data_IF_282092206669
#
_entry.id   IF_282092206669
#
_cell.length_a   1.000
_cell.length_b   1.000
_cell.length_c   1.000
_cell.angle_alpha   90.00
_cell.angle_beta   90.00
_cell.angle_gamma   90.00
#
_symmetry.space_group_name_H-M   'P 1'
#
loop_
_entity.id
_entity.type
_entity.pdbx_description
1 polymer ?
#
# COMPACT_ATOMS: atom_id res chain seq x y z
N UNK A 1 -14.95 17.03 27.29
CA UNK A 1 -13.81 17.22 28.64
C UNK A 1 -12.92 16.46 28.30
N UNK A 2 -12.67 15.98 27.04
CA UNK A 2 -11.04 16.37 26.61
C UNK A 2 -10.71 14.66 26.90
N UNK A 3 -9.70 14.38 25.38
CA UNK A 3 -10.15 14.50 24.13
C UNK A 3 -9.82 13.19 23.38
N UNK A 4 -10.31 13.46 21.98
CA UNK A 4 -10.14 12.80 21.27
C UNK A 4 -9.35 11.40 21.10
N UNK A 5 -11.28 10.74 21.45
CA UNK A 5 -11.31 8.72 20.79
C UNK A 5 -11.04 8.82 19.53
N UNK A 6 -9.53 8.57 18.99
CA UNK A 6 -8.76 8.70 17.87
C UNK A 6 -9.25 7.26 17.84
N UNK A 7 -10.68 7.06 16.67
CA UNK A 7 -11.04 5.59 16.27
C UNK A 7 -10.10 4.82 15.69
N UNK A 8 -8.95 4.35 16.76
CA UNK A 8 -7.91 2.79 16.52
C UNK A 8 -9.50 1.93 16.42
N UNK A 9 -9.19 1.27 15.15
CA UNK A 9 -10.35 0.11 14.84
C UNK A 9 -9.71 -0.54 16.15
N UNK A 10 -10.55 -1.17 17.38
CA UNK A 10 -10.02 -2.07 18.66
C UNK A 10 -9.62 -3.03 18.22
N UNK A 11 -9.85 -3.95 16.64
CA UNK A 11 -8.81 -4.67 16.67
C UNK A 11 -7.79 -4.10 15.36
N UNK A 12 -6.54 -4.33 15.58
CA UNK A 12 -6.01 -4.13 13.98
C UNK A 12 -5.88 -5.09 13.06
N UNK A 13 -6.24 -6.30 13.70
CA UNK A 13 -6.74 -7.77 12.11
C UNK A 13 -7.66 -6.74 11.15
N UNK A 14 -8.66 -6.66 11.94
CA UNK A 14 -9.87 -6.04 11.34
C UNK A 14 -9.93 -4.69 10.38
N UNK A 15 -9.02 -4.01 10.49
CA UNK A 15 -8.54 -3.09 9.97
C UNK A 15 -7.46 -3.25 8.87
N UNK A 16 -6.71 -4.42 8.87
CA UNK A 16 -5.95 -4.99 7.74
C UNK A 16 -6.82 -5.75 7.06
N UNK A 17 -7.88 -6.15 6.93
CA UNK A 17 -9.05 -7.16 6.64
C UNK A 17 -9.38 -6.10 5.74
N UNK A 18 -10.14 -4.50 6.03
CA UNK A 18 -10.97 -3.63 5.98
C UNK A 18 -10.08 -2.82 4.34
N UNK A 19 -8.93 -2.89 5.21
CA UNK A 19 -8.05 -2.04 3.72
C UNK A 19 -7.72 -2.85 2.62
N UNK A 20 -7.23 -4.86 3.01
CA UNK A 20 -7.73 -5.66 1.64
C UNK A 20 -8.80 -5.44 1.15
N UNK A 21 -10.06 -6.07 1.64
CA UNK A 21 -10.98 -5.54 1.36
C UNK A 21 -11.44 -4.89 -0.10
N UNK A 22 -11.25 -3.05 0.87
CA UNK A 22 -10.79 -1.96 -0.21
C UNK A 22 -9.75 -1.89 -1.05
N UNK A 23 -8.60 -2.02 -1.21
CA UNK A 23 -7.87 -2.37 -1.92
C UNK A 23 -8.21 -3.41 -3.17
N UNK A 24 -9.02 -4.26 -2.80
CA UNK A 24 -9.63 -5.23 -4.25
C UNK A 24 -10.51 -4.51 -4.78
N UNK A 25 -11.10 -3.39 -4.03
CA UNK A 25 -11.99 -2.71 -5.09
C UNK A 25 -11.07 -1.47 -5.75
N UNK A 26 -10.51 -1.43 -5.48
CA UNK A 26 -9.05 -0.48 -6.37
C UNK A 26 -9.34 1.21 -5.65
N UNK A 27 -9.48 0.95 -4.52
CA UNK A 27 -9.45 2.10 -3.57
C UNK A 27 -7.92 2.24 -3.18
N UNK A 28 -7.83 3.65 -3.59
CA UNK A 28 -6.30 4.05 -3.16
C UNK A 28 -6.05 4.74 -2.40
N UNK A 29 -6.58 4.67 -1.37
CA UNK A 29 -5.94 5.35 -0.03
C UNK A 29 -5.75 3.96 0.38
N UNK A 30 -6.73 3.19 0.24
CA UNK A 30 -6.62 1.36 0.90
C UNK A 30 -4.76 0.76 0.61
N UNK A 31 -4.98 1.08 -0.65
CA UNK A 31 -3.53 0.51 -0.98
C UNK A 31 -2.16 1.53 -0.52
N UNK A 32 -2.61 2.96 -0.23
CA UNK A 32 -2.03 3.44 0.67
C UNK A 32 -1.82 3.09 1.94
N UNK A 33 -2.75 2.93 2.36
CA UNK A 33 -2.75 2.43 4.23
C UNK A 33 -1.72 0.76 4.47
N UNK A 34 -2.06 0.29 3.34
CA UNK A 34 -1.78 -1.12 2.98
C UNK A 34 -0.05 -1.08 3.52
N UNK A 35 0.06 -0.36 2.63
CA UNK A 35 1.80 0.21 2.29
C UNK A 35 2.44 0.75 3.46
N UNK A 36 1.60 2.08 3.86
CA UNK A 36 2.16 2.85 5.09
C UNK A 36 2.42 1.05 6.48
N UNK A 37 1.44 0.36 6.46
CA UNK A 37 1.45 -0.77 7.12
C UNK A 37 2.98 -1.72 7.32
N UNK A 38 3.18 -2.11 6.19
CA UNK A 38 4.18 -3.16 5.67
C UNK A 38 5.49 -1.88 5.64
N UNK A 39 5.34 -0.50 5.53
CA UNK A 39 6.47 0.23 5.68
C UNK A 39 7.25 0.03 7.35
N UNK A 40 5.91 -0.06 8.06
CA UNK A 40 6.51 0.26 9.64
C UNK A 40 6.51 -0.60 10.46
N UNK A 41 5.97 -2.01 9.92
CA UNK A 41 5.44 -2.92 10.45
C UNK A 41 4.00 -3.06 11.22
N UNK A 42 3.29 -4.18 12.06
CA UNK A 42 2.51 -3.68 13.06
C UNK A 42 2.48 -4.74 13.81
N UNK A 43 2.77 -4.30 15.20
CA UNK A 43 2.74 -4.99 16.71
C UNK A 43 1.80 -5.02 17.20
N UNK A 44 1.48 -6.26 18.16
CA UNK A 44 0.29 -6.19 18.89
C UNK A 44 0.49 -6.92 20.07
N UNK A 45 0.94 -6.35 21.56
CA UNK A 45 1.19 -7.19 22.41
C UNK A 45 2.80 -7.84 22.33
N UNK A 46 3.36 -7.11 22.05
CA UNK A 46 5.24 -6.87 21.28
C UNK A 46 5.43 -8.25 20.17
N UNK A 47 4.14 -8.94 19.68
CA UNK A 47 4.38 -9.74 18.69
C UNK A 47 4.31 -8.97 17.32
N UNK A 48 4.71 -9.06 16.17
CA UNK A 48 4.77 -8.82 15.32
C UNK A 48 3.42 -9.19 14.39
N UNK A 49 2.18 -8.43 13.89
CA UNK A 49 0.91 -8.76 13.01
C UNK A 49 1.40 -8.80 11.95
N UNK A 50 1.67 -7.53 11.41
CA UNK A 50 2.58 -6.98 10.26
C UNK A 50 4.00 -7.58 10.16
N UNK A 51 4.53 -7.79 9.25
CA UNK A 51 5.93 -7.77 9.53
C UNK A 51 6.52 -6.55 8.30
N UNK A 52 6.85 -5.90 8.86
CA UNK A 52 7.76 -4.72 7.99
C UNK A 52 8.42 -5.61 6.58
N UNK A 53 7.90 -5.01 5.50
CA UNK A 53 8.71 -5.37 4.18
C UNK A 53 8.62 -4.15 3.22
N UNK A 54 9.73 -3.36 3.05
CA UNK A 54 9.89 -2.66 1.89
C UNK A 54 8.96 -2.75 0.41
N UNK A 55 9.11 -4.19 0.11
CA UNK A 55 8.89 -4.59 -0.75
C UNK A 55 7.59 -4.63 -1.44
N UNK A 56 6.89 -4.85 -0.46
CA UNK A 56 5.30 -4.94 -0.13
C UNK A 56 4.42 -3.74 0.05
N UNK A 57 5.34 -2.79 0.48
CA UNK A 57 5.09 -1.16 0.68
C UNK A 57 5.57 -0.81 -0.61
N UNK A 58 6.33 -1.06 -1.50
CA UNK A 58 6.22 -0.44 -2.54
C UNK A 58 5.57 -1.22 -3.35
N UNK A 59 5.40 -1.94 -3.48
CA UNK A 59 4.07 -2.58 -4.25
C UNK A 59 2.69 -1.94 -4.14
N UNK A 60 2.15 -2.03 -3.12
CA UNK A 60 0.96 -0.97 -2.76
C UNK A 60 1.02 0.32 -3.05
N UNK A 61 1.81 0.84 -2.70
CA UNK A 61 2.28 2.13 -2.60
C UNK A 61 2.09 2.52 -4.84
N UNK A 62 3.08 1.71 -5.45
CA UNK A 62 2.64 1.76 -6.49
C UNK A 62 1.86 1.71 -7.10
N UNK A 63 0.69 0.94 -6.68
CA UNK A 63 -0.53 0.38 -7.12
C UNK A 63 -1.28 2.04 -7.09
N UNK A 64 -1.50 2.16 -5.53
CA UNK A 64 -2.35 3.38 -4.94
C UNK A 64 -1.87 5.10 -6.56
N UNK A 65 -0.47 4.75 -6.57
CA UNK A 65 -0.38 5.76 -7.83
C UNK A 65 -0.81 5.59 -8.93
N UNK A 66 -0.70 4.57 -9.27
CA UNK A 66 -1.11 3.92 -10.41
C UNK A 66 -2.76 4.31 -10.56
N UNK A 67 -3.49 4.50 -9.46
CA UNK A 67 -4.82 5.15 -8.98
C UNK A 67 -4.87 6.38 -8.61
N UNK A 68 -4.18 6.98 -9.05
CA UNK A 68 -3.91 8.56 -9.05
C UNK A 68 -3.70 8.75 -7.44
N UNK A 69 -2.88 8.09 -6.19
CA UNK A 69 -3.02 9.20 -4.94
C UNK A 69 -2.19 9.76 -5.16
N UNK A 70 -2.24 10.56 -5.18
CA UNK A 70 -0.39 11.96 -4.82
C UNK A 70 0.53 11.89 -3.73
N UNK A 71 -0.21 10.95 -2.71
CA UNK A 71 0.40 11.10 -1.72
C UNK A 71 1.20 9.62 -1.35
N UNK A 72 0.56 8.99 -1.82
CA UNK A 72 1.47 7.31 -2.21
C UNK A 72 2.69 7.58 -3.41
N UNK A 73 2.67 8.93 -4.54
CA UNK A 73 3.68 8.57 -5.20
C UNK A 73 5.01 9.25 -4.89
N UNK A 74 5.27 9.86 -3.57
CA UNK A 74 5.51 11.12 -2.82
C UNK A 74 6.76 9.90 -2.13
N UNK A 75 5.79 9.06 -1.41
CA UNK A 75 6.51 7.67 -1.17
C UNK A 75 6.97 6.72 -1.68
N UNK A 76 6.42 6.33 -2.84
CA UNK A 76 6.82 5.28 -3.94
C UNK A 76 7.96 5.85 -4.72
N UNK A 77 8.30 7.16 -4.29
CA UNK A 77 9.56 7.98 -5.64
C UNK A 77 10.56 7.61 -4.24
N UNK A 78 10.58 8.04 -3.20
CA UNK A 78 11.30 8.12 -2.17
C UNK A 78 11.57 6.57 -1.85
N UNK A 79 10.69 5.55 -1.73
CA UNK A 79 11.35 4.22 -1.32
C UNK A 79 12.14 3.52 -2.92
N UNK A 80 11.40 3.94 -3.74
CA UNK A 80 12.25 3.68 -5.13
C UNK A 80 13.28 4.02 -5.12
N UNK A 81 13.92 5.78 -4.59
CA UNK A 81 14.93 6.26 -5.18
C UNK A 81 16.41 5.39 -4.20
N UNK A 82 15.81 4.47 -3.27
CA UNK A 82 16.49 3.65 -2.29
C UNK A 82 16.80 2.58 -3.42
N UNK A 83 15.96 2.22 -4.37
CA UNK A 83 15.46 0.75 -5.17
C UNK A 83 16.83 0.95 -6.50
N UNK A 84 16.43 2.46 -7.11
CA UNK A 84 17.44 2.94 -7.93
C UNK A 84 18.69 2.60 -8.04
N UNK A 85 19.64 2.89 -7.12
CA UNK A 85 20.73 2.13 -6.72
C UNK A 85 21.25 0.55 -6.69
N UNK A 86 20.27 0.21 -6.25
CA UNK A 86 20.38 -1.33 -5.80
C UNK A 86 19.57 -1.33 -7.33
N UNK A 87 18.63 -1.48 -8.14
CA UNK A 87 17.59 -2.37 -9.01
C UNK A 87 17.52 -1.28 -10.05
N UNK A 88 18.00 -0.98 -11.00
CA UNK A 88 17.15 0.35 -11.82
C UNK A 88 15.73 -0.30 -12.23
N UNK A 89 14.89 0.64 -12.63
CA UNK A 89 13.18 0.87 -12.31
C UNK A 89 13.25 -0.54 -13.87
N UNK A 90 12.19 -1.19 -13.75
CA UNK A 90 11.92 -2.35 -14.65
C UNK A 90 10.77 -1.01 -15.61
N UNK A 91 11.52 -1.12 -16.65
CA UNK A 91 11.05 -0.23 -18.07
C UNK A 91 9.77 -0.74 -18.21
N UNK A 92 8.28 -0.29 -17.88
CA UNK A 92 6.63 -0.77 -17.78
C UNK A 92 6.99 -1.85 -19.32
N UNK A 93 6.51 -2.71 -19.69
CA UNK A 93 5.84 -3.20 -20.85
C UNK A 93 4.93 -2.70 -20.92
N UNK A 94 4.57 -1.95 -21.72
CA UNK A 94 3.07 -1.37 -22.38
C UNK A 94 2.13 -2.24 -22.02
N UNK A 95 1.40 -2.10 -21.37
CA UNK A 95 -0.11 -3.34 -21.10
C UNK A 95 -1.20 -2.38 -22.15
N UNK A 96 -0.79 -2.81 -23.24
CA UNK A 96 -1.94 -3.06 -24.26
C UNK A 96 -3.16 -3.70 -23.92
N UNK A 97 -3.94 -3.30 -23.31
CA UNK A 97 -5.35 -4.06 -22.70
C UNK A 97 -5.66 -4.65 -24.32
N UNK A 98 -5.38 -5.67 -24.43
CA UNK A 98 -6.09 -6.44 -25.35
C UNK A 98 -7.53 -6.44 -25.10
N UNK A 99 -8.54 -5.44 -25.10
CA UNK A 99 -9.85 -5.94 -24.81
C UNK A 99 -10.15 -6.77 -26.30
N UNK A 100 -10.02 -8.45 -25.84
CA UNK A 100 -10.92 -9.46 -26.92
C UNK A 100 -12.21 -9.59 -26.38
N UNK A 101 -12.77 -8.88 -27.26
CA UNK A 101 -14.39 -9.00 -27.43
C UNK A 101 -14.16 -10.63 -28.22
N UNK A 102 -14.73 -11.42 -26.85
CA UNK A 102 -15.02 -12.80 -27.26
C UNK A 102 -16.66 -12.21 -28.42
N UNK A 103 -16.35 -12.46 -29.43
CA UNK A 103 -18.23 -12.33 -30.91
C UNK A 103 -19.00 -13.48 -29.71
#
# INVERSE_FOLDING_TARGET
>A
MLPYGYGTPTDPYKAIELFHSAAQQNDKHAYYNLGMLYQCGVILNNVYIVEPSRVKAIQHFKRATELGNKDASQLYDELCGYRTILIPPPIQPDITIDFEIVD
#
